data_IF_511224288239
#
_entry.id   IF_511224288239
#
_cell.length_a   1.000
_cell.length_b   1.000
_cell.length_c   1.000
_cell.angle_alpha   90.00
_cell.angle_beta   90.00
_cell.angle_gamma   90.00
#
_symmetry.space_group_name_H-M   'P 1'
#
loop_
_entity.id
_entity.type
_entity.pdbx_description
1 polymer ?
#
# COMPACT_ATOMS: atom_id res chain seq x y z
N UNK A 1 -5.24 -18.67 7.98
CA UNK A 1 -5.71 -16.94 7.42
C UNK A 1 -6.17 -16.98 6.27
N UNK A 2 -7.34 -17.35 5.75
CA UNK A 2 -7.42 -17.07 4.15
C UNK A 2 -7.58 -15.99 3.91
N UNK A 3 -7.11 -15.57 2.87
CA UNK A 3 -6.94 -14.57 1.88
C UNK A 3 -6.34 -14.53 0.59
N UNK A 4 -7.05 -13.84 -0.58
CA UNK A 4 -6.64 -13.96 -1.79
C UNK A 4 -5.83 -12.90 -2.49
N UNK A 5 -4.63 -13.06 -3.42
CA UNK A 5 -3.70 -12.09 -4.16
C UNK A 5 -4.46 -11.71 -5.19
N UNK A 6 -3.86 -10.37 -5.67
CA UNK A 6 -3.84 -10.42 -7.36
C UNK A 6 -2.92 -8.86 -7.36
N UNK A 7 -2.06 -9.57 -8.65
CA UNK A 7 -1.46 -8.16 -9.38
C UNK A 7 -2.57 -7.05 -9.92
N UNK A 8 -1.87 -6.15 -9.07
CA UNK A 8 -2.40 -5.02 -9.72
C UNK A 8 -1.81 -3.80 -10.51
N UNK A 9 -0.36 -3.80 -10.63
CA UNK A 9 0.53 -3.37 -11.02
C UNK A 9 1.83 -3.57 -11.11
N UNK A 10 3.02 -3.13 -11.25
CA UNK A 10 4.29 -2.73 -11.01
C UNK A 10 5.06 -1.19 -11.39
N UNK A 11 5.68 -0.95 -10.17
CA UNK A 11 6.44 0.21 -10.11
C UNK A 11 8.00 -0.13 -10.05
N UNK A 12 7.65 1.14 -11.17
CA UNK A 12 9.64 1.39 -11.40
C UNK A 12 9.66 2.73 -11.45
N UNK A 13 10.10 3.27 -10.48
CA UNK A 13 10.55 4.92 -9.93
C UNK A 13 12.35 4.85 -10.18
N UNK A 14 12.53 5.52 -10.61
CA UNK A 14 13.62 6.02 -10.57
C UNK A 14 14.20 7.60 -10.15
N UNK A 15 13.34 8.13 -9.08
CA UNK A 15 13.65 9.35 -8.55
C UNK A 15 14.78 9.33 -7.51
N UNK A 16 14.96 8.04 -6.45
CA UNK A 16 15.56 8.37 -5.77
C UNK A 16 16.89 7.04 -5.95
N UNK A 17 17.75 7.10 -5.08
CA UNK A 17 18.72 6.11 -5.18
C UNK A 17 18.33 4.50 -5.06
N UNK A 18 17.77 4.48 -4.09
CA UNK A 18 16.84 3.11 -3.48
C UNK A 18 15.86 3.05 -4.53
N UNK A 19 14.83 3.69 -5.39
CA UNK A 19 14.28 3.23 -6.76
C UNK A 19 14.92 2.94 -7.55
N UNK A 20 16.18 3.93 -7.85
CA UNK A 20 17.23 3.05 -9.37
C UNK A 20 17.29 1.61 -9.02
N UNK A 21 17.32 0.83 -8.47
CA UNK A 21 17.47 -0.31 -7.86
C UNK A 21 16.46 -1.35 -7.34
N UNK A 22 15.12 -0.82 -7.38
CA UNK A 22 13.92 -1.87 -7.05
C UNK A 22 13.39 -2.03 -8.20
N UNK A 23 12.77 -3.16 -8.52
CA UNK A 23 11.22 -2.84 -9.63
C UNK A 23 9.77 -3.24 -8.78
N UNK A 24 8.93 -3.09 -8.16
CA UNK A 24 8.10 -3.20 -7.59
C UNK A 24 7.00 -4.32 -8.25
N UNK A 25 6.70 -5.19 -7.36
CA UNK A 25 5.30 -5.86 -7.72
C UNK A 25 3.97 -5.59 -7.42
N UNK A 26 3.20 -4.78 -7.51
CA UNK A 26 1.59 -4.19 -6.95
C UNK A 26 0.84 -5.33 -6.43
N UNK A 27 0.94 -6.02 -5.15
CA UNK A 27 -0.33 -7.14 -4.67
C UNK A 27 -1.60 -6.17 -4.00
N UNK A 28 -2.69 -6.59 -4.70
CA UNK A 28 -3.99 -6.21 -3.74
C UNK A 28 -4.20 -7.82 -2.92
N UNK A 29 -4.49 -7.81 -1.76
CA UNK A 29 -4.33 -8.49 -0.70
C UNK A 29 -5.87 -8.52 -0.32
N UNK A 30 -6.78 -9.40 -0.27
CA UNK A 30 -8.15 -9.01 -0.18
C UNK A 30 -8.12 -10.38 1.17
N UNK A 31 -8.22 -9.84 2.34
CA UNK A 31 -8.81 -10.51 3.16
C UNK A 31 -10.03 -10.93 3.55
N UNK A 32 -10.68 -12.40 4.37
CA UNK A 32 -11.84 -12.82 3.88
C UNK A 32 -12.91 -12.29 5.41
N UNK A 33 -11.96 -11.66 5.99
CA UNK A 33 -13.03 -10.15 6.62
C UNK A 33 -12.47 -8.98 7.14
N UNK A 34 -12.29 -8.14 7.12
CA UNK A 34 -12.08 -6.98 8.11
C UNK A 34 -11.21 -6.91 9.42
N UNK A 35 -10.60 -7.94 10.54
CA UNK A 35 -10.28 -8.27 10.93
C UNK A 35 -8.59 -8.36 10.82
N UNK A 36 -8.17 -7.34 10.64
CA UNK A 36 -6.62 -7.07 9.90
C UNK A 36 -5.82 -6.34 10.76
N UNK A 37 -4.80 -6.98 11.56
CA UNK A 37 -3.74 -5.94 12.63
C UNK A 37 -2.59 -6.46 12.16
N UNK A 38 -2.13 -5.21 12.81
CA UNK A 38 -0.59 -5.42 12.65
C UNK A 38 0.11 -6.11 13.73
N UNK A 39 0.76 -7.22 13.58
CA UNK A 39 1.78 -8.45 14.11
C UNK A 39 2.64 -7.99 14.82
N UNK A 40 3.13 -6.67 14.81
CA UNK A 40 4.67 -6.25 15.43
C UNK A 40 4.34 -5.25 15.72
N UNK A 41 3.66 -4.96 17.07
CA UNK A 41 2.94 -4.09 17.84
C UNK A 41 3.72 -3.36 18.45
N UNK A 42 5.13 -3.38 18.74
CA UNK A 42 6.06 -2.73 19.60
C UNK A 42 7.09 -1.66 18.79
N UNK A 43 6.74 -2.34 17.49
CA UNK A 43 7.64 -1.17 16.52
C UNK A 43 6.67 -0.79 15.52
N UNK A 44 5.55 -1.06 14.87
CA UNK A 44 4.73 -0.82 14.09
C UNK A 44 3.41 -0.47 14.88
N UNK A 45 2.58 0.84 14.52
CA UNK A 45 1.30 0.99 13.99
C UNK A 45 0.04 1.09 12.90
N UNK A 46 -1.31 0.74 13.06
CA UNK A 46 -1.70 0.28 11.87
C UNK A 46 -2.87 0.76 12.16
N UNK A 47 -3.70 0.57 10.87
CA UNK A 47 -5.44 0.39 11.63
C UNK A 47 -5.68 0.63 9.95
N UNK A 48 -7.32 -0.07 9.60
CA UNK A 48 -7.95 -0.53 8.19
C UNK A 48 -8.84 0.44 8.43
N UNK A 49 -8.40 1.36 6.85
CA UNK A 49 -9.02 2.43 7.01
C UNK A 49 -9.91 2.48 5.33
N UNK A 50 -10.96 3.09 5.01
CA UNK A 50 -11.43 3.32 3.56
C UNK A 50 -10.62 4.15 2.92
N UNK A 51 -10.36 3.88 1.20
CA UNK A 51 -9.98 5.26 0.50
C UNK A 51 -9.80 6.63 0.81
N UNK A 52 -10.89 6.52 1.54
CA UNK A 52 -11.45 8.25 1.56
C UNK A 52 -10.66 8.48 2.72
N UNK A 53 -10.64 7.83 3.92
CA UNK A 53 -10.18 8.24 4.95
C UNK A 53 -8.78 8.00 4.74
N UNK A 54 -7.83 7.36 3.91
CA UNK A 54 -6.59 7.25 4.10
C UNK A 54 -5.81 8.59 3.31
N UNK A 55 -7.15 9.42 2.15
CA UNK A 55 -6.52 10.34 1.53
C UNK A 55 -6.15 11.57 2.68
N UNK A 56 -6.58 11.57 4.16
CA UNK A 56 -5.94 12.44 5.05
C UNK A 56 -4.27 12.27 5.23
N UNK A 57 -3.66 10.85 4.90
CA UNK A 57 -2.51 10.53 5.36
C UNK A 57 -1.56 11.00 3.85
N UNK A 58 -2.11 11.18 2.67
CA UNK A 58 -1.76 11.08 1.36
C UNK A 58 -0.46 12.24 1.72
N UNK A 59 -0.04 13.00 2.65
CA UNK A 59 0.88 14.30 2.55
C UNK A 59 2.01 13.49 3.93
N UNK A 60 1.89 12.31 4.38
CA UNK A 60 2.65 11.65 5.24
C UNK A 60 3.17 10.46 4.23
N UNK A 61 2.49 10.13 3.39
CA UNK A 61 3.30 8.79 2.43
C UNK A 61 4.29 9.41 1.48
N UNK A 62 4.77 8.46 1.20
CA UNK A 62 6.48 8.64 0.46
C UNK A 62 6.47 7.52 -0.22
N UNK A 63 7.44 8.47 -1.40
CA UNK A 63 7.95 7.48 -2.16
C UNK A 63 6.72 6.44 -3.28
N UNK A 64 6.57 4.93 -3.21
CA UNK A 64 5.91 3.93 -3.33
C UNK A 64 4.65 4.25 -3.06
N UNK A 65 4.80 4.40 -2.05
CA UNK A 65 3.31 4.73 -1.04
C UNK A 65 2.13 5.56 -1.52
N UNK A 66 3.03 6.55 -2.07
CA UNK A 66 2.26 7.79 -2.72
C UNK A 66 1.35 7.33 -4.46
N UNK A 67 2.90 6.40 -5.12
CA UNK A 67 2.21 6.33 -6.20
C UNK A 67 1.32 5.05 -6.06
N UNK A 68 1.00 4.64 -5.51
CA UNK A 68 0.00 3.64 -5.02
C UNK A 68 -1.61 3.93 -4.75
N UNK A 69 -1.69 4.69 -3.98
CA UNK A 69 -2.44 5.32 -3.50
C UNK A 69 -3.26 6.28 -4.30
N UNK A 70 -2.03 6.60 -5.11
CA UNK A 70 -2.74 7.90 -6.39
C UNK A 70 -3.70 7.00 -7.07
N UNK A 71 -2.92 5.91 -7.89
CA UNK A 71 -3.31 5.10 -8.65
C UNK A 71 -4.92 4.09 -8.04
N UNK A 72 -5.04 4.05 -7.10
CA UNK A 72 -6.28 3.18 -6.04
C UNK A 72 -7.32 4.51 -6.20
N UNK A 73 -7.00 5.63 -5.89
CA UNK A 73 -7.64 6.76 -6.06
C UNK A 73 -8.38 7.28 -7.64
N UNK A 74 -7.55 6.97 -8.45
CA UNK A 74 -8.36 7.13 -10.20
C UNK A 74 -8.66 5.81 -10.38
N UNK A 75 -8.82 4.38 -10.21
CA UNK A 75 -8.97 3.18 -10.44
C UNK A 75 -10.85 2.92 -9.75
N UNK A 76 -11.11 3.70 -8.68
CA UNK A 76 -12.16 3.62 -8.00
C UNK A 76 -12.61 4.76 -7.24
#
# INVERSE_FOLDING_TARGET
YDYKTKIIGFINDDKDPVGRVHFGVVFLAEGSNDRIEIKEKDKLSGKMMTLLEAKKFRGKMEGWSQIVFDWLRMSF
#
